data_IF_487925833652
#
_entry.id   IF_487925833652
#
_cell.length_a   1.000
_cell.length_b   1.000
_cell.length_c   1.000
_cell.angle_alpha   90.00
_cell.angle_beta   90.00
_cell.angle_gamma   90.00
#
_symmetry.space_group_name_H-M   'P 1'
#
loop_
_entity.id
_entity.type
_entity.pdbx_description
1 polymer ?
#
# COMPACT_ATOMS: atom_id res chain seq x y z
N UNK A 1 41.96 19.75 -21.06
CA UNK A 1 40.96 20.29 -20.37
C UNK A 1 39.25 19.31 -20.95
N UNK A 2 39.73 18.15 -21.57
CA UNK A 2 38.77 17.65 -21.98
C UNK A 2 38.37 16.07 -20.60
N UNK A 3 39.60 15.78 -20.38
CA UNK A 3 39.37 14.79 -18.94
C UNK A 3 38.79 15.71 -17.77
N UNK A 4 39.10 16.48 -17.63
CA UNK A 4 38.27 16.68 -16.34
C UNK A 4 36.48 17.42 -16.38
N UNK A 5 36.27 17.58 -17.35
CA UNK A 5 35.00 18.14 -17.36
C UNK A 5 34.03 16.54 -17.92
N UNK A 6 34.49 15.72 -18.33
CA UNK A 6 34.12 14.07 -18.70
C UNK A 6 34.13 13.75 -17.02
N UNK A 7 35.29 13.84 -15.94
CA UNK A 7 34.80 13.28 -14.77
C UNK A 7 33.93 13.79 -13.70
N UNK A 8 33.32 15.11 -14.41
CA UNK A 8 32.43 16.42 -13.34
C UNK A 8 30.99 15.70 -14.08
N UNK A 9 30.73 15.47 -15.47
CA UNK A 9 29.31 14.87 -15.78
C UNK A 9 29.08 13.71 -14.97
N UNK A 10 30.22 12.69 -15.30
CA UNK A 10 30.32 11.39 -15.13
C UNK A 10 29.67 11.47 -13.38
N UNK A 11 30.08 12.00 -12.15
CA UNK A 11 29.90 12.04 -11.21
C UNK A 11 28.84 12.99 -10.67
N UNK A 12 28.30 13.62 -11.56
CA UNK A 12 27.01 14.58 -11.33
C UNK A 12 25.83 13.43 -11.86
N UNK A 13 26.06 12.81 -13.11
CA UNK A 13 24.89 11.62 -13.01
C UNK A 13 25.22 10.49 -12.16
N UNK A 14 26.17 10.12 -11.42
CA UNK A 14 26.27 8.85 -10.98
C UNK A 14 25.73 10.13 -9.50
N UNK A 15 25.74 10.91 -9.07
CA UNK A 15 25.37 11.49 -7.75
C UNK A 15 23.58 11.58 -8.08
N UNK A 16 23.10 12.16 -8.94
CA UNK A 16 21.89 12.24 -9.12
C UNK A 16 20.94 10.91 -9.66
N UNK A 17 21.89 9.72 -9.70
CA UNK A 17 21.41 8.48 -10.23
C UNK A 17 21.14 8.09 -8.82
N UNK A 18 22.48 8.18 -7.94
CA UNK A 18 21.84 7.38 -6.39
C UNK A 18 20.87 8.36 -5.47
N UNK A 19 20.98 9.54 -5.91
CA UNK A 19 20.29 10.27 -4.98
C UNK A 19 18.68 10.00 -5.41
N UNK A 20 18.08 9.81 -6.42
CA UNK A 20 17.20 9.02 -6.93
C UNK A 20 16.54 7.60 -6.68
N UNK A 21 17.45 6.98 -6.79
CA UNK A 21 17.28 6.04 -6.04
C UNK A 21 17.30 5.80 -4.32
N UNK A 22 17.89 6.67 -3.65
CA UNK A 22 17.73 6.68 -2.51
C UNK A 22 16.19 6.88 -2.09
N UNK A 23 15.77 8.35 -2.84
CA UNK A 23 14.61 8.64 -2.37
C UNK A 23 13.51 7.64 -2.93
N UNK A 24 13.54 7.32 -4.12
CA UNK A 24 12.47 5.72 -4.39
C UNK A 24 12.15 4.87 -3.55
N UNK A 25 14.05 4.35 -2.69
CA UNK A 25 13.35 2.98 -2.02
C UNK A 25 12.88 3.72 -0.36
N UNK A 26 13.24 5.57 0.06
CA UNK A 26 12.94 5.80 1.18
C UNK A 26 11.50 6.07 0.82
N UNK A 27 10.99 6.15 -0.18
CA UNK A 27 9.20 6.66 -0.63
C UNK A 27 8.30 5.17 -0.48
N UNK A 28 8.82 4.32 -0.80
CA UNK A 28 8.79 2.58 -0.70
C UNK A 28 8.71 1.51 0.75
N UNK A 29 9.60 2.75 1.37
CA UNK A 29 9.57 1.76 2.99
C UNK A 29 8.16 1.29 3.46
N UNK A 30 8.62 0.16 3.78
CA UNK A 30 7.03 -0.49 4.30
C UNK A 30 6.91 0.38 6.09
N UNK A 31 5.65 0.05 6.12
CA UNK A 31 5.09 1.06 8.19
C UNK A 31 5.51 -0.33 8.54
N UNK A 32 5.57 0.08 9.90
CA UNK A 32 5.08 -0.48 11.13
C UNK A 32 3.51 -0.90 10.66
N UNK A 33 3.41 -2.35 10.78
CA UNK A 33 2.09 -2.99 10.75
C UNK A 33 1.12 -1.88 11.59
N UNK A 34 1.54 -2.10 12.88
CA UNK A 34 0.40 -0.57 13.84
C UNK A 34 1.25 0.42 13.75
N UNK A 35 0.86 1.41 13.52
CA UNK A 35 1.44 3.10 13.35
C UNK A 35 1.53 3.78 14.75
N UNK A 36 2.59 4.27 15.31
CA UNK A 36 2.17 4.86 16.54
C UNK A 36 1.56 6.21 16.62
N UNK A 37 1.15 6.70 15.79
CA UNK A 37 0.51 8.37 15.27
C UNK A 37 0.59 8.36 13.98
N UNK A 38 -1.16 9.09 13.94
CA UNK A 38 -1.68 9.23 12.40
C UNK A 38 -0.48 10.10 11.82
N UNK A 39 -0.43 9.22 10.67
CA UNK A 39 0.58 10.08 9.22
C UNK A 39 0.01 9.88 7.82
N UNK A 40 0.54 10.55 6.63
CA UNK A 40 0.29 10.15 5.63
C UNK A 40 1.50 9.24 5.45
N UNK A 41 0.87 8.17 3.95
CA UNK A 41 1.86 7.30 3.74
C UNK A 41 1.13 7.27 2.10
N UNK A 42 2.32 6.38 1.21
CA UNK A 42 2.28 5.82 0.09
C UNK A 42 1.73 4.72 0.36
N UNK A 43 -0.05 4.47 -0.61
CA UNK A 43 -0.24 3.03 -1.08
C UNK A 43 0.71 2.29 -0.88
N UNK A 44 1.87 2.62 -1.44
CA UNK A 44 2.73 1.67 -1.75
C UNK A 44 4.11 0.97 -0.46
N UNK A 45 3.60 1.68 1.08
CA UNK A 45 3.91 1.70 2.09
C UNK A 45 3.36 1.07 3.04
N UNK A 46 2.26 0.52 2.72
CA UNK A 46 1.14 0.09 3.25
C UNK A 46 1.56 -1.03 3.50
N UNK A 47 1.05 -1.98 4.66
CA UNK A 47 1.70 -3.22 4.63
C UNK A 47 0.68 -4.44 5.75
N UNK A 48 -0.08 -5.51 5.66
CA UNK A 48 -0.81 -6.11 6.81
C UNK A 48 -0.99 -5.99 7.64
N UNK A 49 -1.69 -5.43 8.51
CA UNK A 49 -2.13 -4.55 9.68
C UNK A 49 -2.34 -3.10 9.65
N UNK A 50 -2.07 -2.20 8.41
CA UNK A 50 -2.17 -0.79 8.80
C UNK A 50 -3.91 -0.45 8.39
N UNK A 51 -4.10 0.34 9.62
CA UNK A 51 -5.84 0.83 9.30
C UNK A 51 -5.45 2.28 8.75
N UNK A 52 -6.30 2.45 7.81
CA UNK A 52 -6.76 3.91 7.40
C UNK A 52 -7.60 4.22 7.53
N UNK A 53 -7.62 5.68 8.11
CA UNK A 53 -8.61 6.11 8.26
C UNK A 53 -9.65 6.47 7.47
N UNK A 54 -9.43 7.21 6.12
CA UNK A 54 -10.42 6.93 5.06
C UNK A 54 -9.81 6.18 3.65
N UNK A 55 -10.86 5.33 3.45
CA UNK A 55 -10.63 5.10 2.20
C UNK A 55 -11.16 5.99 0.39
N UNK A 56 -10.58 6.06 -0.09
CA UNK A 56 -10.50 7.22 -1.66
C UNK A 56 -11.58 6.58 -2.17
N UNK A 57 -12.09 7.09 -2.75
CA UNK A 57 -12.75 7.17 -3.81
C UNK A 57 -12.09 6.05 -4.99
N UNK A 58 -12.82 5.32 -6.07
CA UNK A 58 -12.32 3.66 -6.78
C UNK A 58 -11.58 4.93 -7.71
N UNK A 59 -9.95 4.31 -7.54
CA UNK A 59 -9.47 4.96 -9.01
C UNK A 59 -8.03 4.67 -8.42
N UNK A 60 -6.61 5.33 -8.70
CA UNK A 60 -5.22 5.44 -8.35
C UNK A 60 -5.35 5.97 -7.35
N UNK A 61 -4.58 5.27 -5.96
CA UNK A 61 -4.28 5.69 -4.90
C UNK A 61 -2.90 5.97 -4.82
N UNK A 62 -2.07 7.12 -4.70
CA UNK A 62 -1.58 7.24 -4.28
C UNK A 62 -1.05 7.93 -2.81
N UNK A 63 -1.65 8.85 -1.86
CA UNK A 63 -1.20 8.88 -0.79
C UNK A 63 -2.82 8.53 0.63
N UNK A 64 -2.42 7.93 1.48
CA UNK A 64 -3.33 7.75 2.42
C UNK A 64 -3.39 8.08 3.63
N UNK A 65 -4.34 8.66 4.71
CA UNK A 65 -3.95 8.92 6.31
C UNK A 65 -3.89 7.46 6.80
N UNK A 66 -2.85 6.80 7.66
CA UNK A 66 -2.77 5.56 8.15
C UNK A 66 -2.86 6.40 9.90
N UNK A 67 -3.87 5.62 10.37
CA UNK A 67 -4.07 5.69 11.75
C UNK A 67 -2.97 4.59 12.70
N UNK A 68 -3.47 5.07 14.20
CA UNK A 68 -3.10 3.88 14.61
C UNK A 68 -4.48 2.95 15.21
N UNK A 69 -4.31 1.83 15.22
CA UNK A 69 -5.78 1.01 14.76
C UNK A 69 -6.34 1.08 16.37
N UNK A 70 -5.71 1.17 17.16
CA UNK A 70 -6.65 1.91 17.91
C UNK A 70 -7.83 2.93 18.11
N UNK A 71 -7.27 3.53 17.11
CA UNK A 71 -7.90 4.88 16.76
C UNK A 71 -8.99 4.13 15.65
N UNK A 72 -10.23 5.39 15.79
CA UNK A 72 -11.25 5.08 14.52
C UNK A 72 -11.11 5.02 13.38
N UNK A 73 -10.82 4.02 12.67
CA UNK A 73 -10.70 4.12 10.46
C UNK A 73 -12.00 3.49 10.15
N UNK A 74 -11.91 3.11 9.09
CA UNK A 74 -12.48 3.02 7.54
C UNK A 74 -11.88 1.65 7.25
N UNK A 75 -11.02 1.74 6.83
CA UNK A 75 -10.53 0.72 6.60
C UNK A 75 -9.09 -0.17 7.38
N UNK A 76 -8.78 -1.57 7.36
CA UNK A 76 -6.94 -2.20 7.53
C UNK A 76 -6.91 -3.24 6.55
N UNK A 77 -5.42 -3.05 6.50
CA UNK A 77 -4.93 -3.97 4.89
C UNK A 77 -5.12 -5.79 5.97
N UNK A 78 -5.59 -6.48 5.35
CA UNK A 78 -5.64 -7.62 5.89
C UNK A 78 -5.28 -8.77 5.15
N UNK A 79 -4.80 -8.37 4.06
CA UNK A 79 -3.57 -9.43 3.54
C UNK A 79 -2.65 -8.55 2.29
N UNK A 80 -1.31 -8.98 2.13
CA UNK A 80 -0.78 -8.29 1.07
C UNK A 80 -0.42 -9.25 0.13
N UNK A 81 -0.65 -8.94 -1.03
CA UNK A 81 -0.50 -10.06 -2.38
C UNK A 81 0.90 -9.91 -3.12
N UNK A 82 1.68 -10.69 -3.03
CA UNK A 82 3.10 -10.69 -4.28
C UNK A 82 3.20 -10.58 -5.05
N UNK A 83 3.43 -10.42 -5.96
CA UNK A 83 3.29 -10.62 -7.84
C UNK A 83 4.55 -11.22 -7.76
N UNK A 84 4.36 -12.16 -8.33
CA UNK A 84 6.29 -13.04 -9.20
C UNK A 84 6.60 -11.74 -9.39
N UNK A 85 8.43 -11.36 -9.15
CA UNK A 85 9.32 -10.35 -9.36
C UNK A 85 9.34 -10.05 -10.92
N UNK A 86 9.68 -11.06 -12.07
CA UNK A 86 9.52 -11.79 -12.79
C UNK A 86 8.05 -11.40 -13.81
N UNK A 87 7.23 -11.59 -12.94
CA UNK A 87 5.75 -10.90 -13.93
C UNK A 87 5.45 -10.07 -14.89
N UNK A 88 4.96 -10.25 -16.27
CA UNK A 88 4.77 -9.47 -16.69
C UNK A 88 3.55 -9.34 -16.66
N UNK A 89 3.04 -7.62 -17.16
CA UNK A 89 1.87 -6.59 -16.44
C UNK A 89 0.40 -7.43 -16.67
N UNK A 90 -0.32 -8.02 -16.18
CA UNK A 90 -1.42 -8.62 -16.25
C UNK A 90 -2.64 -7.90 -17.24
N UNK A 91 -2.24 -6.52 -17.43
CA UNK A 91 -3.77 -5.82 -17.32
C UNK A 91 -4.37 -5.19 -15.94
N UNK A 92 -5.04 -4.21 -16.05
CA UNK A 92 -5.48 -3.86 -14.62
C UNK A 92 -6.57 -5.07 -14.20
N UNK A 93 -7.75 -5.35 -14.38
CA UNK A 93 -8.52 -6.00 -14.18
C UNK A 93 -8.09 -7.70 -14.12
N UNK A 94 -6.91 -8.06 -15.03
CA UNK A 94 -6.30 -9.28 -13.85
C UNK A 94 -5.68 -8.91 -12.98
N UNK A 95 -4.41 -7.81 -12.32
CA UNK A 95 -4.15 -7.57 -11.39
C UNK A 95 -5.48 -7.60 -10.28
N UNK A 96 -6.16 -6.65 -10.45
CA UNK A 96 -7.67 -6.61 -9.51
C UNK A 96 -8.03 -8.05 -9.16
N UNK A 97 -7.92 -8.90 -10.03
CA UNK A 97 -8.60 -10.21 -9.44
C UNK A 97 -7.67 -11.15 -9.08
N UNK A 98 -6.56 -10.80 -9.34
CA UNK A 98 -5.49 -11.65 -8.76
C UNK A 98 -5.17 -11.18 -7.15
N UNK A 99 -5.55 -9.77 -6.61
CA UNK A 99 -5.85 -9.36 -5.50
C UNK A 99 -6.83 -9.73 -4.63
N UNK A 100 -7.88 -9.65 -5.03
CA UNK A 100 -9.01 -10.17 -4.86
C UNK A 100 -9.17 -11.58 -4.29
N UNK A 101 -8.50 -12.07 -4.97
CA UNK A 101 -8.93 -13.86 -4.54
C UNK A 101 -7.95 -13.79 -2.87
N UNK A 102 -7.00 -13.38 -3.04
CA UNK A 102 -6.29 -13.44 -1.94
C UNK A 102 -6.88 -12.87 -0.48
N UNK A 103 -7.81 -12.14 -0.68
CA UNK A 103 -8.83 -11.38 0.06
C UNK A 103 -9.68 -12.73 1.14
N UNK A 104 -9.76 -13.07 2.54
CA UNK A 104 -10.36 -13.56 3.00
C UNK A 104 -10.71 -12.24 4.09
N UNK A 105 -12.42 -13.01 4.40
CA UNK A 105 -12.73 -11.86 5.50
C UNK A 105 -13.69 -13.98 5.84
N UNK A 106 -14.05 -13.63 7.38
CA UNK A 106 -14.36 -14.30 8.03
C UNK A 106 -16.20 -14.08 8.02
N UNK A 107 -17.03 -15.25 8.84
CA UNK A 107 -18.43 -14.76 8.55
C UNK A 107 -18.77 -13.99 8.99
N UNK A 108 -18.60 -13.58 10.32
CA UNK A 108 -18.77 -12.47 11.29
C UNK A 108 -18.56 -10.98 10.78
N UNK A 109 -17.39 -10.92 9.95
CA UNK A 109 -17.06 -9.41 9.02
C UNK A 109 -17.72 -9.28 8.71
N UNK A 110 -18.45 -10.58 7.83
CA UNK A 110 -19.26 -9.57 6.68
C UNK A 110 -20.71 -9.49 6.78
N UNK A 111 -21.09 -10.18 8.07
CA UNK A 111 -22.10 -10.36 8.86
C UNK A 111 -22.44 -8.99 9.85
N UNK A 112 -21.29 -8.85 10.34
CA UNK A 112 -20.99 -7.18 10.45
C UNK A 112 -21.03 -5.70 9.21
N UNK A 113 -20.99 -6.09 8.16
CA UNK A 113 -21.31 -5.37 7.07
C UNK A 113 -19.75 -5.49 6.19
N UNK A 114 -18.67 -5.38 6.71
CA UNK A 114 -17.44 -5.16 6.76
C UNK A 114 -16.99 -5.98 5.00
N UNK A 115 -16.70 -5.07 4.51
CA UNK A 115 -16.36 -5.25 2.80
C UNK A 115 -15.10 -5.32 2.26
N UNK A 116 -14.92 -6.03 0.96
CA UNK A 116 -13.48 -5.99 0.77
C UNK A 116 -13.24 -5.14 0.00
N UNK A 117 -12.06 -4.25 -0.32
CA UNK A 117 -11.43 -3.21 -1.25
C UNK A 117 -10.31 -4.23 -1.71
N UNK A 118 -9.56 -3.53 -2.95
CA UNK A 118 -8.46 -4.03 -3.38
C UNK A 118 -7.98 -2.99 -3.98
N UNK A 119 -6.65 -3.12 -3.47
CA UNK A 119 -5.73 -2.05 -4.11
C UNK A 119 -4.58 -2.81 -4.70
N UNK A 120 -4.40 -2.76 -6.18
CA UNK A 120 -3.61 -3.66 -7.01
C UNK A 120 -2.44 -2.70 -8.18
N UNK A 121 -1.83 -2.85 -8.18
CA UNK A 121 -0.65 -2.18 -8.90
C UNK A 121 -0.87 -1.62 -10.24
N UNK A 122 -0.92 -0.09 -10.44
CA UNK A 122 -1.00 0.56 -11.86
C UNK A 122 -0.30 -0.27 -12.80
N UNK A 123 -0.33 0.08 -14.10
CA UNK A 123 0.55 -0.37 -15.24
C UNK A 123 1.85 0.94 -14.68
N UNK A 124 1.16 2.09 -14.62
CA UNK A 124 2.94 3.04 -13.90
C UNK A 124 3.03 2.70 -12.76
N UNK A 125 3.09 2.19 -11.73
CA UNK A 125 3.69 1.46 -10.83
C UNK A 125 4.74 0.34 -10.95
N UNK A 126 3.55 -0.46 -11.63
CA UNK A 126 4.32 -1.77 -12.26
C UNK A 126 5.43 -1.51 -13.09
N UNK A 127 5.37 -0.83 -13.82
CA UNK A 127 6.64 -0.25 -15.02
C UNK A 127 7.88 0.22 -13.34
N UNK A 128 7.33 0.85 -12.45
CA UNK A 128 8.26 1.22 -11.23
C UNK A 128 8.57 -0.01 -10.56
N UNK A 129 8.67 -0.62 -10.69
CA UNK A 129 8.61 -2.14 -10.00
C UNK A 129 7.49 -2.72 -8.64
N UNK A 130 6.37 -1.91 -8.83
CA UNK A 130 5.82 -2.36 -7.50
C UNK A 130 4.92 -3.54 -8.35
N UNK A 131 5.22 -4.49 -7.44
CA UNK A 131 4.86 -6.12 -7.39
C UNK A 131 3.49 -6.68 -6.07
N UNK A 132 3.37 -5.39 -5.70
CA UNK A 132 2.18 -5.78 -4.24
C UNK A 132 1.08 -5.52 -4.31
N UNK A 133 -0.03 -6.20 -4.53
CA UNK A 133 -1.36 -5.64 -4.08
C UNK A 133 -1.67 -5.64 -2.32
N UNK A 134 -2.93 -4.86 -2.00
CA UNK A 134 -3.13 -4.94 -0.86
C UNK A 134 -5.28 -5.09 -1.02
N UNK A 135 -5.02 -6.39 0.10
CA UNK A 135 -6.88 -6.06 0.56
C UNK A 135 -6.89 -5.49 2.10
N UNK A 136 -8.17 -4.53 1.81
CA UNK A 136 -8.55 -3.94 2.92
C UNK A 136 -9.57 -4.62 3.26
N UNK A 137 -10.31 -4.55 4.76
CA UNK A 137 -11.25 -5.06 5.35
C UNK A 137 -11.72 -3.47 5.66
N UNK A 138 -13.27 -3.04 4.89
CA UNK A 138 -13.61 -2.28 4.93
C UNK A 138 -14.89 -2.06 5.47
N UNK A 139 -15.36 -0.79 6.77
CA UNK A 139 -16.78 -0.91 7.15
C UNK A 139 -17.11 1.03 6.28
N UNK A 140 -18.22 0.65 5.70
CA UNK A 140 -18.60 1.99 5.17
C UNK A 140 -18.86 2.82 6.47
N UNK A 141 -19.01 4.15 6.27
CA UNK A 141 -18.69 5.47 7.28
C UNK A 141 -17.84 4.74 8.39
N UNK A 142 -17.12 4.05 8.61
CA UNK A 142 -16.03 3.86 9.25
C UNK A 142 -16.01 3.98 11.12
N UNK A 143 -15.22 4.00 11.83
CA UNK A 143 -15.35 3.87 13.13
C UNK A 143 -14.96 2.38 13.93
N UNK A 144 -14.53 2.02 13.08
CA UNK A 144 -13.80 0.50 13.59
C UNK A 144 -12.57 0.79 14.60
N UNK A 145 -12.50 0.33 15.72
CA UNK A 145 -11.94 0.03 16.35
C UNK A 145 -10.50 -0.82 16.43
N UNK A 146 -9.58 -1.30 16.84
CA UNK A 146 -9.37 -2.55 17.44
C UNK A 146 -8.61 -2.69 15.56
N UNK A 147 -8.18 -4.44 15.82
CA UNK A 147 -7.79 -5.00 14.88
C UNK A 147 -8.53 -6.40 14.28
N UNK A 148 -8.66 -6.04 12.83
CA UNK A 148 -9.56 -7.74 12.65
C UNK A 148 -8.05 -8.83 12.73
N UNK A 149 -6.84 -8.58 12.87
CA UNK A 149 -5.51 -9.36 12.79
C UNK A 149 -5.61 -10.49 14.27
N UNK A 150 -5.85 -9.71 15.03
CA UNK A 150 -5.83 -9.95 15.87
C UNK A 150 -7.50 -10.56 17.24
N UNK A 151 -8.53 -10.03 16.41
CA UNK A 151 -9.77 -10.67 17.14
C UNK A 151 -9.72 -9.03 17.56
N UNK A 152 -9.20 -7.89 17.81
CA UNK A 152 -10.09 -6.75 18.73
C UNK A 152 -10.45 -6.24 18.01
N UNK A 153 -11.02 -5.86 16.73
CA UNK A 153 -11.99 -5.18 15.82
C UNK A 153 -13.30 -4.89 16.57
N UNK A 154 -13.86 -3.71 17.27
CA UNK A 154 -15.16 -3.13 17.22
C UNK A 154 -15.38 -2.69 16.21
N UNK A 155 -16.58 -3.19 15.71
CA UNK A 155 -17.98 -2.68 15.06
C UNK A 155 -18.91 -2.03 15.22
N UNK A 156 -18.74 -0.28 15.04
CA UNK A 156 -20.44 0.47 15.62
C UNK A 156 -21.30 0.06 15.77
#
# INVERSE_FOLDING_TARGET
MAGAVLGVVGTVALVVGVTVAVLTVMATRPLPADVPAARDARAQQLVTGNCVLTVPDDGPVDTVRVVPCAEPHEAQVVTEFTFAPDAVWPGQQSADARVARACVLDADEVAAGVRTVTWSPTERSWADGDRVGLCLAVLDGGGITGSFLDRTAQVP
#
